data_IF_495544897588
#
_entry.id   IF_495544897588
#
_cell.length_a   1.000
_cell.length_b   1.000
_cell.length_c   1.000
_cell.angle_alpha   90.00
_cell.angle_beta   90.00
_cell.angle_gamma   90.00
#
_symmetry.space_group_name_H-M   'P 1'
#
loop_
_entity.id
_entity.type
_entity.pdbx_description
1 polymer ?
#
# COMPACT_ATOMS: atom_id res chain seq x y z
N UNK A 1 -3.30 9.32 6.08
CA UNK A 1 -2.63 7.90 5.83
C UNK A 1 -3.85 7.01 5.99
N UNK A 2 -4.14 7.06 7.19
CA UNK A 2 -5.26 5.58 7.80
C UNK A 2 -6.35 5.57 6.35
N UNK A 3 -7.18 6.87 5.92
CA UNK A 3 -8.35 6.26 4.68
C UNK A 3 -7.46 5.62 3.31
N UNK A 4 -6.05 5.96 3.31
CA UNK A 4 -5.27 4.79 2.35
C UNK A 4 -5.06 3.67 2.61
N UNK A 5 -4.25 3.67 3.56
CA UNK A 5 -4.91 1.98 3.99
C UNK A 5 -5.83 1.42 3.79
N UNK A 6 -7.04 1.83 4.52
CA UNK A 6 -8.37 1.42 4.48
C UNK A 6 -8.57 1.30 2.94
N UNK A 7 -8.56 1.72 2.16
CA UNK A 7 -8.97 2.39 0.61
C UNK A 7 -8.16 1.03 -0.06
N UNK A 8 -6.59 1.26 -0.14
CA UNK A 8 -5.62 -0.32 0.06
C UNK A 8 -6.34 -1.47 0.57
N UNK A 9 -7.12 -1.78 1.33
CA UNK A 9 -7.19 -3.19 1.83
C UNK A 9 -8.25 -3.59 1.25
N UNK A 10 -9.17 -2.43 0.65
CA UNK A 10 -10.75 -2.68 0.25
C UNK A 10 -10.83 -3.00 -0.96
N UNK A 11 -9.75 -2.22 -1.89
CA UNK A 11 -9.66 -2.51 -3.44
C UNK A 11 -8.15 -3.24 -4.10
N UNK A 12 -7.44 -3.56 -2.97
CA UNK A 12 -6.62 -5.07 -3.28
C UNK A 12 -6.73 -5.86 -3.18
N UNK A 13 -7.34 -6.44 -1.43
CA UNK A 13 -7.33 -7.31 -1.21
C UNK A 13 -9.10 -7.62 -0.51
N UNK A 14 -10.09 -6.82 -0.57
CA UNK A 14 -11.01 -6.93 -0.04
C UNK A 14 -12.35 -6.86 -1.79
N UNK A 15 -11.49 -6.86 -2.75
CA UNK A 15 -12.33 -6.55 -4.09
C UNK A 15 -11.90 -8.10 -4.81
N UNK A 16 -10.59 -8.56 -4.40
CA UNK A 16 -10.52 -9.55 -5.04
C UNK A 16 -9.21 -9.40 -6.24
N UNK A 17 -8.40 -8.45 -5.96
CA UNK A 17 -7.60 -7.84 -7.31
C UNK A 17 -6.61 -9.00 -7.59
N UNK A 18 -6.64 -9.56 -8.89
CA UNK A 18 -6.12 -10.32 -9.19
C UNK A 18 -4.28 -10.15 -8.48
N UNK A 19 -4.04 -8.85 -9.17
CA UNK A 19 -2.40 -8.31 -9.31
C UNK A 19 -2.15 -8.52 -7.52
N UNK A 20 -2.70 -8.43 -7.06
CA UNK A 20 -2.81 -8.48 -5.52
C UNK A 20 -3.06 -9.34 -4.71
N UNK A 21 -3.71 -10.63 -5.14
CA UNK A 21 -3.61 -11.67 -4.55
C UNK A 21 -2.02 -12.57 -4.18
N UNK A 22 -1.17 -12.56 -4.40
CA UNK A 22 0.06 -13.02 -3.98
C UNK A 22 0.67 -11.89 -2.78
N UNK A 23 -0.08 -11.13 -2.56
CA UNK A 23 0.67 -9.73 -0.92
C UNK A 23 -0.46 -10.10 -0.21
N UNK A 24 -0.27 -9.93 1.19
CA UNK A 24 -1.02 -9.23 2.09
C UNK A 24 -0.77 -7.63 2.38
N UNK A 25 -1.42 -7.23 2.77
CA UNK A 25 -1.59 -5.87 3.89
C UNK A 25 -1.30 -6.23 5.52
N UNK A 26 -0.15 -5.65 5.71
CA UNK A 26 0.52 -5.61 7.19
C UNK A 26 0.66 -4.28 7.81
N UNK A 27 -0.97 -4.10 8.69
CA UNK A 27 -0.68 -2.46 9.41
C UNK A 27 0.66 -2.76 9.77
N UNK A 28 1.58 -1.53 10.34
CA UNK A 28 2.75 -1.27 10.70
C UNK A 28 2.61 -2.42 11.99
N UNK A 29 3.20 -3.31 12.22
CA UNK A 29 3.77 -3.93 13.68
C UNK A 29 4.91 -3.53 13.78
N UNK A 30 4.92 -2.93 14.59
CA UNK A 30 5.30 -1.63 15.55
C UNK A 30 6.67 -1.39 15.05
N UNK A 31 6.40 -0.01 14.29
CA UNK A 31 7.28 1.42 14.29
C UNK A 31 6.95 2.71 14.71
N UNK A 32 8.16 2.76 15.75
CA UNK A 32 7.86 3.97 16.72
C UNK A 32 8.73 5.53 15.83
N UNK A 33 8.75 5.23 14.41
CA UNK A 33 9.19 6.12 13.95
C UNK A 33 8.27 7.36 13.54
N UNK A 34 7.26 7.56 14.16
CA UNK A 34 6.32 8.56 14.33
C UNK A 34 5.93 9.44 12.87
N UNK A 35 5.94 8.05 12.01
CA UNK A 35 5.43 8.40 10.67
C UNK A 35 4.20 7.25 10.16
N UNK A 36 3.44 7.62 9.85
CA UNK A 36 2.19 6.33 9.65
C UNK A 36 2.66 6.21 8.12
N UNK A 37 2.57 4.18 7.60
CA UNK A 37 3.05 3.39 6.86
C UNK A 37 1.92 2.38 6.99
N UNK A 38 1.88 1.69 5.52
CA UNK A 38 1.25 0.48 5.71
C UNK A 38 2.21 -0.15 4.63
N UNK A 39 2.49 -1.61 4.13
CA UNK A 39 3.06 -2.38 4.02
C UNK A 39 2.25 -3.41 3.33
N UNK A 40 2.87 -3.78 2.45
CA UNK A 40 2.47 -5.53 1.84
C UNK A 40 4.13 -6.24 2.05
N UNK A 41 3.69 -7.16 2.54
CA UNK A 41 4.24 -8.57 2.65
C UNK A 41 3.77 -10.01 1.68
N UNK A 42 4.95 -10.58 1.69
CA UNK A 42 3.73 -11.94 1.24
C UNK A 42 3.14 -12.53 1.41
N UNK A 43 1.67 -12.86 1.10
CA UNK A 43 0.68 -13.75 1.44
C UNK A 43 0.75 -14.53 2.28
N UNK A 44 -0.05 -14.04 4.18
CA UNK A 44 -0.04 -15.33 4.60
C UNK A 44 1.73 -14.83 5.48
N UNK A 45 2.12 -14.27 5.36
CA UNK A 45 3.46 -13.82 6.23
C UNK A 45 3.50 -12.43 6.32
N UNK A 46 2.88 -12.45 7.85
CA UNK A 46 2.80 -10.86 8.14
C UNK A 46 4.40 -10.19 8.91
N UNK A 47 5.35 -11.09 9.02
CA UNK A 47 6.31 -10.85 9.55
C UNK A 47 7.44 -10.50 8.62
N UNK A 48 7.32 -11.37 7.21
CA UNK A 48 8.24 -10.92 6.33
C UNK A 48 8.63 -9.64 5.71
N UNK A 49 9.93 -10.21 5.28
CA UNK A 49 10.71 -8.58 4.65
C UNK A 49 9.38 -7.85 3.62
N UNK A 50 9.23 -6.97 3.73
CA UNK A 50 8.40 -6.21 3.04
C UNK A 50 9.10 -5.82 1.76
N UNK A 51 7.64 -5.71 0.83
CA UNK A 51 7.87 -6.00 -0.83
C UNK A 51 7.57 -4.51 -1.00
N UNK A 52 6.15 -3.84 -0.66
CA UNK A 52 6.16 -2.40 -0.86
C UNK A 52 6.00 -1.83 0.99
N UNK A 53 6.37 -0.48 0.65
CA UNK A 53 6.46 0.37 1.75
C UNK A 53 5.79 1.25 1.30
N UNK A 54 4.36 2.08 1.77
CA UNK A 54 3.97 3.09 1.48
C UNK A 54 3.95 4.15 3.07
N UNK A 55 4.70 5.31 2.95
CA UNK A 55 4.66 5.83 4.06
C UNK A 55 4.68 7.57 4.07
N UNK A 56 3.65 7.95 4.32
CA UNK A 56 3.25 9.54 4.73
C UNK A 56 4.51 10.17 5.08
N UNK A 57 4.85 11.61 4.38
CA UNK A 57 5.56 12.50 4.97
C UNK A 57 5.12 13.46 5.68
N UNK A 58 6.27 13.83 7.25
CA UNK A 58 5.57 14.33 8.36
C UNK A 58 5.30 15.79 7.72
N UNK A 59 3.73 16.08 8.56
CA UNK A 59 3.78 17.96 8.02
C UNK A 59 2.68 17.83 6.16
N UNK A 60 2.67 16.83 5.57
CA UNK A 60 2.18 16.66 4.72
C UNK A 60 1.41 15.60 4.07
N UNK A 61 0.49 15.93 3.16
CA UNK A 61 -0.44 14.68 2.02
C UNK A 61 0.20 13.79 1.27
N UNK A 62 1.69 13.85 1.37
CA UNK A 62 2.46 13.93 -0.23
C UNK A 62 3.09 12.50 0.82
N UNK A 63 3.22 10.99 -0.05
CA UNK A 63 3.63 9.45 0.18
C UNK A 63 4.76 9.57 -0.41
N UNK A 64 5.60 8.19 0.26
CA UNK A 64 6.68 7.91 -0.58
C UNK A 64 6.60 6.39 -0.60
N UNK A 65 6.69 5.82 -2.01
CA UNK A 65 6.93 4.55 -1.87
C UNK A 65 8.11 3.62 -2.47
N UNK A 66 8.22 2.31 -1.69
CA UNK A 66 9.73 2.29 -1.65
C UNK A 66 9.15 0.31 -1.89
N UNK A 67 10.34 -0.44 -1.96
CA UNK A 67 10.50 -1.88 -2.27
C UNK A 67 10.18 -2.23 -3.68
N UNK A 68 10.41 -3.22 -3.38
CA UNK A 68 10.59 -4.42 -4.98
C UNK A 68 9.67 -4.56 -5.30
N UNK A 69 8.84 -4.08 -5.16
CA UNK A 69 7.14 -4.30 -6.13
C UNK A 69 7.41 -2.91 -7.08
N UNK A 70 8.00 -1.64 -6.68
CA UNK A 70 7.80 -0.56 -7.41
C UNK A 70 9.17 -0.77 -8.56
N UNK A 71 9.57 -2.04 -8.40
CA UNK A 71 10.51 -2.59 -10.00
C UNK A 71 9.96 -3.58 -10.86
N UNK A 72 8.37 -4.20 -10.53
CA UNK A 72 7.79 -5.47 -10.90
C UNK A 72 6.63 -4.24 -11.58
N UNK A 73 6.15 -5.34 -12.77
CA UNK A 73 4.78 -4.87 -13.52
C UNK A 73 4.18 -4.41 -13.00
N UNK A 74 3.70 -4.45 -11.78
CA UNK A 74 2.41 -4.12 -10.72
C UNK A 74 2.72 -2.51 -10.53
N UNK A 75 4.06 -2.28 -10.49
CA UNK A 75 4.47 -1.29 -9.63
C UNK A 75 3.66 0.44 -10.73
N UNK A 76 3.04 0.46 -12.10
CA UNK A 76 2.73 0.92 -12.80
C UNK A 76 1.07 1.23 -11.52
N UNK A 77 0.34 0.17 -11.73
CA UNK A 77 -0.98 -0.04 -10.96
C UNK A 77 -0.85 0.25 -9.40
N UNK A 78 0.22 -0.09 -8.86
CA UNK A 78 0.60 0.82 -7.58
C UNK A 78 0.33 2.18 -7.28
N UNK A 79 1.19 2.80 -8.23
CA UNK A 79 1.60 4.53 -8.26
C UNK A 79 0.02 5.38 -9.15
N UNK A 80 -0.54 4.58 -10.01
CA UNK A 80 -1.70 4.87 -10.31
C UNK A 80 -2.95 5.13 -9.43
N UNK A 81 -3.08 3.36 -8.84
CA UNK A 81 -4.09 3.96 -7.28
C UNK A 81 -4.05 4.65 -6.49
N UNK A 82 -2.74 4.60 -5.91
CA UNK A 82 -1.98 5.30 -5.12
C UNK A 82 -2.32 7.18 -5.57
N UNK A 83 -1.94 6.98 -6.62
CA UNK A 83 -1.97 8.68 -6.83
C UNK A 83 -3.34 9.34 -7.29
N UNK A 84 -4.69 8.75 -7.18
CA UNK A 84 -5.76 8.44 -7.56
C UNK A 84 -6.83 8.92 -6.02
N UNK A 85 -5.76 7.56 -5.30
CA UNK A 85 -6.95 8.02 -4.04
C UNK A 85 -6.22 8.90 -3.26
N UNK A 86 -4.86 9.73 -3.48
CA UNK A 86 -4.37 10.63 -3.15
C UNK A 86 -5.53 11.86 -3.14
N UNK A 87 -5.38 12.16 -4.56
CA UNK A 87 -6.69 12.69 -4.87
C UNK A 87 -7.87 13.08 -4.26
N UNK A 88 -8.50 11.76 -3.98
CA UNK A 88 -9.91 11.97 -2.85
C UNK A 88 -10.41 10.99 -3.34
N UNK A 89 -10.42 10.62 -4.66
CA UNK A 89 -10.88 9.33 -5.06
C UNK A 89 -11.04 7.84 -3.80
N UNK A 90 -11.96 6.97 -4.41
CA UNK A 90 -12.13 6.10 -2.96
C UNK A 90 -12.12 4.66 -3.75
N UNK A 91 -12.86 4.47 -5.23
CA UNK A 91 -13.07 3.77 -6.08
C UNK A 91 -11.50 2.29 -6.29
N UNK A 92 -12.04 1.23 -6.54
CA UNK A 92 -11.46 -0.14 -6.79
C UNK A 92 -11.71 0.25 -8.80
N UNK A 93 -11.24 1.05 -9.45
CA UNK A 93 -10.74 0.65 -11.10
C UNK A 93 -9.52 0.24 -10.76
N UNK A 94 -9.27 -1.13 -11.57
CA UNK A 94 -8.73 -1.25 -12.49
C UNK A 94 -7.91 -0.96 -13.81
#
# INVERSE_FOLDING_TARGET
MERLTLTANRCWFKSGDAAFAPYSLAPELSSFSGRPRFLLVPRGKPESKPLLVVEGRKGSTAIDTYGPLMGEPVAARISADLSRWRAGADGCSA
#
